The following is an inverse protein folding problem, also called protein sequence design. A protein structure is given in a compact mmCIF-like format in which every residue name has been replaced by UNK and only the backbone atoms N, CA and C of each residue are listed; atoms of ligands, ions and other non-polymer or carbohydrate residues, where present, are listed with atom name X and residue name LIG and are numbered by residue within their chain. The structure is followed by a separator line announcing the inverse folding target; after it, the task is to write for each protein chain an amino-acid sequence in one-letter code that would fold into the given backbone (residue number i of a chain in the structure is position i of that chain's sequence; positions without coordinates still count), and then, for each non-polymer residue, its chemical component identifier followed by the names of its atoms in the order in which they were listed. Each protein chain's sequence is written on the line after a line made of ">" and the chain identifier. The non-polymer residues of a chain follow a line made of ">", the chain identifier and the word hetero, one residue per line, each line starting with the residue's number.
data_IF_680069010460
#
_entry.id   IF_680069010460
#
_cell.length_a   1.000
_cell.length_b   1.000
_cell.length_c   1.000
_cell.angle_alpha   90.00
_cell.angle_beta   90.00
_cell.angle_gamma   90.00
#
_symmetry.space_group_name_H-M   'P 1'
#
loop_
_entity.id
_entity.type
_entity.pdbx_description
1 polymer ?
#
# COMPACT_ATOMS: atom_id res chain seq x y z
N UNK A 1 -35.10 13.53 -20.97
CA UNK A 1 -34.74 12.32 -20.96
C UNK A 1 -33.61 11.22 -20.19
N UNK A 2 -33.60 10.79 -19.40
CA UNK A 2 -33.18 10.14 -18.91
C UNK A 2 -32.83 8.59 -18.31
N UNK A 3 -32.37 7.45 -19.32
CA UNK A 3 -32.49 6.18 -19.03
C UNK A 3 -31.94 6.30 -17.95
N UNK A 4 -32.91 5.50 -17.18
CA UNK A 4 -32.18 4.91 -15.68
C UNK A 4 -32.06 3.36 -15.99
N UNK A 5 -30.88 2.97 -16.11
CA UNK A 5 -30.79 1.48 -16.35
C UNK A 5 -30.52 1.25 -14.86
N UNK A 6 -31.72 0.84 -14.57
CA UNK A 6 -31.79 -0.57 -13.32
C UNK A 6 -30.90 -1.53 -13.25
N UNK A 7 -29.95 -1.64 -13.20
CA UNK A 7 -29.34 -2.86 -12.89
C UNK A 7 -29.35 -3.55 -11.82
N UNK A 8 -30.55 -4.42 -11.70
CA UNK A 8 -31.01 -5.25 -10.48
C UNK A 8 -29.37 -6.04 -9.87
N UNK A 9 -29.60 -5.13 -8.44
CA UNK A 9 -28.60 -6.23 -7.45
C UNK A 9 -29.12 -7.48 -7.26
N UNK A 10 -28.20 -8.32 -7.90
CA UNK A 10 -28.00 -9.68 -7.31
C UNK A 10 -26.99 -9.89 -6.53
N UNK A 11 -27.86 -10.81 -4.78
CA UNK A 11 -26.72 -10.57 -3.93
C UNK A 11 -25.39 -11.04 -4.51
N UNK A 12 -23.89 -9.85 -4.30
CA UNK A 12 -22.97 -10.96 -4.59
C UNK A 12 -22.62 -11.25 -3.29
N UNK A 13 -22.07 -12.40 -3.48
CA UNK A 13 -21.29 -13.44 -2.34
C UNK A 13 -19.92 -12.88 -2.26
N UNK A 14 -19.69 -12.25 -1.22
CA UNK A 14 -18.55 -11.69 -0.86
C UNK A 14 -17.70 -12.15 -0.11
N UNK A 15 -16.45 -12.76 -0.69
CA UNK A 15 -15.54 -13.30 0.32
C UNK A 15 -14.89 -12.15 0.65
N UNK A 16 -14.24 -12.72 1.98
CA UNK A 16 -13.43 -11.79 3.17
C UNK A 16 -12.02 -11.79 2.53
N UNK A 17 -11.62 -10.68 2.01
CA UNK A 17 -9.74 -10.90 1.49
C UNK A 17 -8.80 -10.97 2.46
N UNK A 18 -8.50 -11.85 3.02
CA UNK A 18 -7.32 -12.00 4.33
C UNK A 18 -5.76 -12.51 4.02
N UNK A 19 -5.46 -12.87 2.50
CA UNK A 19 -4.69 -13.37 1.73
C UNK A 19 -3.35 -12.36 2.46
N UNK A 20 -2.71 -13.16 2.89
CA UNK A 20 -1.05 -12.63 2.82
C UNK A 20 -0.64 -11.99 1.66
N UNK A 21 -0.08 -10.96 2.33
CA UNK A 21 0.42 -9.74 0.69
C UNK A 21 1.74 -9.10 1.23
N UNK A 22 2.16 -9.16 0.12
CA UNK A 22 3.38 -7.80 0.47
C UNK A 22 2.95 -6.97 -0.79
N UNK A 23 2.41 -5.62 -0.18
CA UNK A 23 2.69 -4.40 -1.25
C UNK A 23 3.27 -3.58 -0.77
N UNK A 24 4.19 -2.99 -1.46
CA UNK A 24 5.04 -1.79 -2.19
C UNK A 24 4.38 -0.75 -2.66
N UNK A 25 4.26 0.68 -2.04
CA UNK A 25 3.40 1.59 -2.15
C UNK A 25 3.85 2.97 -2.01
N UNK A 26 3.76 3.46 -3.13
CA UNK A 26 4.35 5.46 -3.60
C UNK A 26 2.88 6.25 -3.99
N UNK A 27 3.11 6.79 -2.94
CA UNK A 27 2.11 8.31 -2.65
C UNK A 27 2.50 9.62 -2.87
N UNK A 28 2.00 10.02 -3.72
CA UNK A 28 2.17 11.31 -4.16
C UNK A 28 1.01 12.59 -3.71
N UNK A 29 1.15 13.25 -2.79
CA UNK A 29 0.25 14.78 -3.12
C UNK A 29 0.27 15.13 -4.20
N UNK A 30 -1.14 16.08 -4.63
CA UNK A 30 -0.68 16.55 -6.13
C UNK A 30 -1.69 17.85 -5.56
N UNK A 31 -1.43 18.84 -5.71
CA UNK A 31 -1.34 20.52 -5.78
C UNK A 31 -1.39 21.15 -5.29
N UNK A 32 0.07 20.16 -4.36
CA UNK A 32 0.56 21.15 -2.82
C UNK A 32 1.34 22.64 -3.28
N UNK A 33 1.09 23.21 -4.42
CA UNK A 33 1.99 24.46 -4.87
C UNK A 33 3.59 24.79 -4.72
N UNK A 34 4.09 23.72 -3.91
CA UNK A 34 5.22 23.47 -3.54
C UNK A 34 6.11 21.69 -4.09
N UNK A 35 7.25 21.63 -4.71
CA UNK A 35 7.72 20.09 -5.13
C UNK A 35 8.15 19.65 -4.01
N UNK A 36 8.18 19.97 -2.96
CA UNK A 36 8.07 19.01 -2.03
C UNK A 36 6.99 18.56 -0.99
N UNK A 37 6.91 17.05 -0.83
CA UNK A 37 6.16 16.29 -0.59
C UNK A 37 6.91 15.55 0.61
N UNK A 38 8.14 16.19 1.49
CA UNK A 38 8.62 15.50 2.28
C UNK A 38 7.45 15.31 4.03
N UNK A 39 6.82 16.22 3.88
CA UNK A 39 6.23 16.96 5.56
C UNK A 39 4.93 15.63 5.58
N UNK A 40 4.27 15.41 4.24
CA UNK A 40 3.18 14.36 4.12
C UNK A 40 3.80 13.04 4.28
N UNK A 41 5.16 12.67 3.23
CA UNK A 41 5.64 10.88 3.60
C UNK A 41 5.95 11.03 5.16
N UNK A 42 6.67 11.74 5.90
CA UNK A 42 6.90 11.85 7.22
C UNK A 42 5.50 11.52 8.23
N UNK A 43 4.83 11.97 7.96
CA UNK A 43 3.06 11.74 8.70
C UNK A 43 2.68 10.50 8.16
N UNK A 44 2.65 9.89 6.83
CA UNK A 44 1.98 8.48 6.79
C UNK A 44 3.08 7.58 7.09
N UNK A 45 4.46 8.06 7.40
CA UNK A 45 5.54 6.84 7.69
C UNK A 45 5.34 6.80 9.51
N UNK A 46 5.25 7.73 10.01
CA UNK A 46 4.69 7.89 11.19
C UNK A 46 3.67 6.53 11.64
N UNK A 47 2.50 6.98 11.00
CA UNK A 47 1.58 5.95 11.10
C UNK A 47 1.80 4.64 10.83
N UNK A 48 2.59 4.43 9.77
CA UNK A 48 2.98 2.93 9.63
C UNK A 48 3.51 1.78 10.25
N UNK A 49 4.59 2.85 11.60
CA UNK A 49 5.70 2.86 12.19
C UNK A 49 4.64 2.27 13.59
N UNK A 50 3.09 2.64 13.54
CA UNK A 50 2.47 2.76 14.85
C UNK A 50 1.22 1.41 14.61
N UNK A 51 1.61 1.11 13.36
CA UNK A 51 0.80 0.15 13.10
C UNK A 51 1.38 -1.42 13.34
N UNK A 52 0.77 -2.02 13.89
CA UNK A 52 1.36 -4.22 14.10
C UNK A 52 1.80 -4.78 12.73
N UNK A 53 1.24 -3.54 11.62
CA UNK A 53 1.98 -4.86 10.46
C UNK A 53 3.28 -4.45 9.97
N UNK A 54 4.32 -5.37 9.49
CA UNK A 54 5.75 -5.29 9.23
C UNK A 54 5.83 -3.84 7.91
N UNK A 55 6.65 -3.25 7.80
CA UNK A 55 6.65 -2.04 7.42
C UNK A 55 7.95 -1.70 7.26
N UNK A 56 8.43 -1.21 6.03
CA UNK A 56 10.07 -1.32 5.44
C UNK A 56 9.82 0.27 4.40
N UNK A 57 10.41 1.34 5.19
CA UNK A 57 10.62 2.59 4.27
C UNK A 57 11.70 2.44 3.27
N UNK A 58 11.71 2.99 2.17
CA UNK A 58 13.11 2.75 1.49
C UNK A 58 12.45 4.23 0.40
N UNK A 59 13.79 4.81 -0.37
CA UNK A 59 14.15 5.86 -1.45
C UNK A 59 12.09 6.38 -2.12
N UNK A 60 11.37 5.12 -2.64
CA UNK A 60 10.67 5.30 -3.68
C UNK A 60 9.25 4.62 -3.13
N UNK A 61 8.94 4.53 -1.67
CA UNK A 61 7.91 4.00 -1.21
C UNK A 61 8.18 3.43 0.14
N UNK A 62 7.11 2.58 0.47
CA UNK A 62 7.34 2.10 1.80
C UNK A 62 5.90 0.69 1.28
N UNK A 63 7.39 -0.40 2.03
CA UNK A 63 6.77 -1.72 1.63
C UNK A 63 5.83 -2.40 2.67
N UNK A 64 5.21 -2.98 2.63
CA UNK A 64 3.93 -3.40 3.84
C UNK A 64 4.01 -4.95 3.57
N UNK A 65 3.87 -5.69 4.95
CA UNK A 65 3.91 -7.12 4.57
C UNK A 65 2.60 -7.59 5.71
N UNK A 66 1.64 -8.13 5.40
CA UNK A 66 -0.17 -8.62 6.15
C UNK A 66 -0.76 -9.03 5.46
N UNK A 67 -2.09 -9.32 6.10
CA UNK A 67 -3.29 -9.79 5.66
C UNK A 67 -3.55 -8.38 4.20
N UNK A 68 -4.48 -9.19 3.38
CA UNK A 68 -4.59 -8.20 2.13
C UNK A 68 -5.43 -6.97 2.54
N UNK A 69 -6.75 -7.11 3.20
CA UNK A 69 -7.59 -6.23 3.82
C UNK A 69 -7.08 -5.58 5.41
N UNK A 70 -5.96 -5.65 5.89
CA UNK A 70 -5.30 -4.96 6.67
C UNK A 70 -4.76 -4.00 5.94
N UNK A 71 -3.59 -4.49 4.76
CA UNK A 71 -2.49 -3.68 4.53
C UNK A 71 -3.80 -2.74 3.50
N UNK A 72 -4.67 -3.22 2.81
CA UNK A 72 -5.19 -2.42 2.37
C UNK A 72 -5.89 -1.13 3.09
N UNK A 73 -6.37 -1.25 4.26
CA UNK A 73 -7.16 -0.37 5.00
C UNK A 73 -5.63 0.48 5.40
N UNK A 74 -4.55 -0.03 5.93
CA UNK A 74 -3.40 1.00 6.28
C UNK A 74 -3.52 1.65 4.83
N UNK A 75 -3.09 1.41 3.78
CA UNK A 75 -2.78 2.16 2.56
C UNK A 75 -4.19 3.73 2.83
N UNK A 76 -5.36 2.99 2.61
CA UNK A 76 -6.77 3.61 2.65
C UNK A 76 -6.31 4.77 3.83
N UNK A 77 -6.05 4.32 5.35
CA UNK A 77 -5.92 5.44 6.18
C UNK A 77 -4.61 6.32 6.09
N UNK A 78 -3.46 5.88 4.82
CA UNK A 78 -2.46 6.65 4.55
C UNK A 78 -3.17 8.34 3.70
N UNK A 79 -4.29 7.74 2.91
CA UNK A 79 -5.13 8.57 2.08
C UNK A 79 -5.74 9.54 2.96
N UNK A 80 -6.50 9.40 3.98
CA UNK A 80 -7.40 9.83 4.93
C UNK A 80 -6.49 10.74 5.65
N UNK A 81 -5.33 10.62 6.48
CA UNK A 81 -4.97 11.02 7.35
C UNK A 81 -4.62 12.45 6.74
N UNK A 82 -3.98 12.39 5.21
CA UNK A 82 -3.25 13.30 4.43
C UNK A 82 -4.07 14.16 3.95
N UNK A 83 -5.91 13.66 3.38
CA UNK A 83 -7.02 14.56 3.59
C UNK A 83 -7.04 15.38 5.11
N UNK A 84 -7.46 15.12 5.79
CA UNK A 84 -7.65 15.49 7.11
C UNK A 84 -6.73 16.54 8.14
N UNK A 85 -5.70 15.98 7.65
CA UNK A 85 -4.70 16.88 8.96
C UNK A 85 -3.63 17.69 7.73
N UNK A 86 -3.49 17.31 6.27
CA UNK A 86 -2.72 18.31 5.41
C UNK A 86 -3.57 19.10 4.72
N UNK A 87 -5.08 18.78 4.74
CA UNK A 87 -5.58 19.69 3.48
C UNK A 87 -5.20 19.07 2.30
N UNK A 88 -4.51 18.12 1.95
CA UNK A 88 -4.44 17.64 0.44
C UNK A 88 -5.21 17.14 -0.07
N UNK A 89 -5.76 18.36 -1.80
CA UNK A 89 -7.03 18.11 -2.66
C UNK A 89 -7.18 16.79 -3.15
N UNK A 90 -5.80 15.99 -2.83
CA UNK A 90 -5.93 14.87 -4.76
C UNK A 90 -4.39 14.12 -4.18
N UNK A 91 -4.62 12.77 -3.80
CA UNK A 91 -3.68 11.84 -3.54
C UNK A 91 -3.36 10.87 -4.74
N UNK A 92 -2.08 10.85 -5.38
CA UNK A 92 -2.26 9.59 -6.37
C UNK A 92 -1.27 7.92 -5.85
N UNK A 93 -1.31 7.30 -6.05
CA UNK A 93 -0.87 6.43 -5.06
C UNK A 93 -0.52 5.08 -6.54
N UNK A 94 0.65 4.44 -6.38
CA UNK A 94 1.04 3.38 -7.14
C UNK A 94 1.33 2.06 -6.34
N UNK A 95 0.82 1.30 -6.53
CA UNK A 95 0.82 -0.17 -5.47
C UNK A 95 1.11 -1.11 -6.72
N UNK A 96 2.16 -2.05 -5.87
CA UNK A 96 2.96 -3.21 -6.46
C UNK A 96 2.21 -4.04 -5.88
N UNK A 97 1.64 -4.84 -5.42
CA UNK A 97 1.21 -5.78 -4.23
C UNK A 97 1.07 -7.31 -5.51
N UNK A 98 1.68 -8.26 -4.39
CA UNK A 98 1.79 -9.69 -4.67
C UNK A 98 1.13 -10.72 -3.79
N UNK A 99 0.94 -11.47 -4.32
CA UNK A 99 0.38 -12.94 -3.21
C UNK A 99 0.79 -14.18 -3.55
N UNK A 100 1.25 -15.26 -2.93
CA UNK A 100 1.87 -16.30 -3.17
C UNK A 100 1.32 -17.64 -2.22
N UNK A 101 1.34 -18.86 -2.72
CA UNK A 101 0.71 -20.47 -1.89
C UNK A 101 1.27 -21.06 -1.91
N UNK A 102 3.02 -21.42 -2.22
CA UNK A 102 3.77 -21.81 -1.90
C UNK A 102 4.55 -21.67 -1.20
N UNK A 103 4.30 -20.75 -0.19
CA UNK A 103 5.59 -20.44 0.92
C UNK A 103 4.63 -19.05 1.56
N UNK A 104 5.26 -18.74 2.61
CA UNK A 104 5.40 -17.54 3.54
C UNK A 104 7.11 -17.08 3.05
N UNK A 105 7.17 -15.76 2.81
CA UNK A 105 8.01 -14.51 2.58
C UNK A 105 7.78 -13.34 2.96
N UNK A 106 8.97 -13.06 3.51
CA UNK A 106 8.47 -11.70 4.24
C UNK A 106 9.48 -10.70 2.96
N UNK A 107 9.73 -9.42 2.99
CA UNK A 107 10.55 -8.25 2.09
C UNK A 107 11.75 -8.65 2.11
N UNK A 108 12.53 -9.19 3.49
CA UNK A 108 14.16 -9.16 4.01
C UNK A 108 14.17 -10.85 3.07
N UNK A 109 13.11 -11.55 3.22
CA UNK A 109 13.08 -12.93 2.72
C UNK A 109 13.82 -12.78 1.27
N UNK A 110 12.70 -12.17 0.80
CA UNK A 110 13.10 -11.58 -0.52
C UNK A 110 14.66 -10.99 -1.29
N UNK A 111 14.55 -10.18 -0.40
CA UNK A 111 15.72 -9.30 -0.97
C UNK A 111 16.92 -10.42 -0.58
N UNK A 112 17.37 -11.33 0.38
CA UNK A 112 18.35 -11.62 0.87
C UNK A 112 18.77 -13.51 -0.37
N UNK A 113 17.15 -13.51 -0.64
CA UNK A 113 17.21 -15.04 -1.62
C UNK A 113 18.20 -14.34 -3.24
N UNK A 114 18.40 -12.82 -3.46
CA UNK A 114 18.93 -12.70 -4.35
C UNK A 114 20.28 -12.40 -3.80
N UNK A 115 20.40 -11.44 -2.75
CA UNK A 115 21.78 -11.12 -2.41
C UNK A 115 22.48 -12.79 -2.58
N UNK A 116 22.06 -13.77 -2.14
CA UNK A 116 22.79 -15.13 -2.00
C UNK A 116 23.18 -15.60 -3.22
N UNK A 117 22.10 -15.72 -4.34
CA UNK A 117 21.95 -15.87 -5.85
C UNK A 117 23.20 -14.92 -6.34
N UNK A 118 23.64 -13.57 -6.28
CA UNK A 118 24.90 -12.77 -6.24
C UNK A 118 25.88 -13.29 -5.76
N UNK A 119 26.11 -14.34 -5.12
CA UNK A 119 27.14 -14.31 -3.80
C UNK A 119 27.46 -15.79 -5.00
N UNK A 120 26.63 -16.76 -5.41
CA UNK A 120 27.47 -17.82 -5.96
C UNK A 120 27.33 -18.07 -7.49
N UNK A 121 27.01 -16.34 -7.97
CA UNK A 121 27.86 -16.36 -9.52
C UNK A 121 28.93 -15.45 -9.56
N UNK A 122 29.64 -15.12 -8.44
CA UNK A 122 31.26 -14.89 -8.00
C UNK A 122 32.27 -16.17 -7.99
#
# INVERSE_FOLDING_TARGET
>A
MAVKYFIGSSPRTTITVTIHCLADVCLIPIGKGTPSVSDEVAVITRLAQESPLETTLHSAGTTIAGPWNEVMDLIGQFHQVLHDKHGVLRIQSDIRVGTRTDKHQTPQDKIDVVYRKLKEQE
#
